data_IF_022392101830
#
_entry.id   IF_022392101830
#
_cell.length_a   1.000
_cell.length_b   1.000
_cell.length_c   1.000
_cell.angle_alpha   90.00
_cell.angle_beta   90.00
_cell.angle_gamma   90.00
#
_symmetry.space_group_name_H-M   'P 1'
#
loop_
_entity.id
_entity.type
_entity.pdbx_description
1 polymer ?
#
# COMPACT_ATOMS: atom_id res chain seq x y z
N UNK A 1 13.81 0.49 24.37
CA UNK A 1 15.15 1.40 23.24
C UNK A 1 16.25 0.36 22.89
N UNK A 2 16.49 1.14 21.51
CA UNK A 2 17.35 0.17 20.95
C UNK A 2 18.86 -0.95 21.41
N UNK A 3 18.85 0.09 22.56
CA UNK A 3 20.30 -0.10 23.24
C UNK A 3 20.05 -1.93 23.96
N UNK A 4 18.46 -2.08 24.11
CA UNK A 4 18.60 -3.23 24.86
C UNK A 4 17.97 -4.50 24.33
N UNK A 5 18.16 -4.17 22.81
CA UNK A 5 18.50 -5.36 21.70
C UNK A 5 20.00 -5.58 21.31
N UNK A 6 20.35 -4.62 21.70
CA UNK A 6 22.27 -4.30 21.62
C UNK A 6 22.99 -3.45 22.15
N UNK A 7 23.68 -3.37 22.86
CA UNK A 7 24.64 -2.76 23.76
C UNK A 7 25.36 -1.36 22.31
N UNK A 8 25.59 -1.70 21.37
CA UNK A 8 25.99 -0.91 20.38
C UNK A 8 25.43 0.02 19.71
N UNK A 9 24.10 -0.01 19.91
CA UNK A 9 22.81 0.86 19.74
C UNK A 9 22.93 2.30 20.52
N UNK A 10 23.38 1.89 22.12
CA UNK A 10 23.72 2.89 23.26
C UNK A 10 24.52 4.63 22.24
N UNK A 11 25.73 3.95 21.37
CA UNK A 11 26.39 5.20 20.69
C UNK A 11 25.99 5.10 19.79
N UNK A 12 25.07 4.90 18.64
CA UNK A 12 24.99 4.63 17.29
C UNK A 12 24.66 6.45 16.91
N UNK A 13 24.89 6.67 16.13
CA UNK A 13 24.32 8.00 15.43
C UNK A 13 22.89 7.58 14.71
N UNK A 14 22.18 8.38 14.43
CA UNK A 14 20.90 8.64 13.45
C UNK A 14 20.96 9.18 12.02
N UNK A 15 21.83 8.18 11.26
CA UNK A 15 21.87 8.94 9.44
C UNK A 15 20.87 9.71 9.51
N UNK A 16 19.29 9.27 8.88
CA UNK A 16 18.02 9.70 8.09
C UNK A 16 16.82 9.38 9.34
N UNK A 17 16.04 9.93 8.95
CA UNK A 17 14.95 9.45 9.75
C UNK A 17 13.90 9.62 8.66
N UNK A 18 12.86 8.90 7.94
CA UNK A 18 12.04 8.94 7.29
C UNK A 18 10.17 8.97 7.83
N UNK A 19 9.48 9.27 7.46
CA UNK A 19 8.35 9.54 7.82
C UNK A 19 6.84 9.30 6.38
N UNK A 20 6.62 8.52 6.08
CA UNK A 20 5.29 8.54 5.36
C UNK A 20 3.97 8.28 5.66
N UNK A 21 3.34 8.21 4.79
CA UNK A 21 1.88 8.47 4.64
C UNK A 21 1.69 6.75 4.28
N UNK A 22 0.68 6.17 5.61
CA UNK A 22 -0.24 4.66 4.96
C UNK A 22 -1.28 4.70 5.21
N UNK A 23 -1.95 4.95 4.11
CA UNK A 23 -3.36 5.01 4.22
C UNK A 23 -4.47 3.43 4.26
N UNK A 24 -5.25 3.22 5.17
CA UNK A 24 -5.83 1.53 4.84
C UNK A 24 -7.38 2.06 4.84
N UNK A 25 -8.20 1.55 4.33
CA UNK A 25 -9.66 1.39 4.71
C UNK A 25 -10.22 0.91 5.74
N UNK A 26 -10.98 0.95 6.77
CA UNK A 26 -11.19 0.67 7.69
C UNK A 26 -11.30 -0.66 7.83
N UNK A 27 -11.09 -1.92 6.40
CA UNK A 27 -10.83 -3.23 6.27
C UNK A 27 -9.32 -4.09 6.72
N UNK A 28 -9.02 -2.54 6.44
CA UNK A 28 -7.45 -2.66 5.85
C UNK A 28 -7.08 -3.82 4.71
N UNK A 29 -7.86 -3.81 3.53
CA UNK A 29 -7.94 -4.66 2.63
C UNK A 29 -7.74 -3.33 1.44
N UNK A 30 -6.40 -3.42 0.56
CA UNK A 30 -6.04 -2.62 -0.69
C UNK A 30 -7.64 -2.46 -1.91
N UNK A 31 -7.72 -1.39 -2.36
CA UNK A 31 -9.12 -1.19 -3.13
C UNK A 31 -8.30 -0.55 -4.43
N UNK A 32 -9.01 -1.13 -5.87
CA UNK A 32 -8.61 -0.35 -6.89
C UNK A 32 -10.42 0.50 -7.43
N UNK A 33 -10.20 1.58 -7.65
CA UNK A 33 -11.55 2.07 -8.27
C UNK A 33 -11.42 2.91 -8.98
N UNK A 34 -12.46 2.85 -10.15
CA UNK A 34 -12.52 3.59 -11.09
C UNK A 34 -13.61 4.55 -11.04
N UNK A 35 -13.48 5.55 -11.30
CA UNK A 35 -14.41 6.69 -10.84
C UNK A 35 -14.32 7.63 -12.39
N UNK A 36 -15.13 7.69 -13.16
CA UNK A 36 -15.23 8.14 -14.77
C UNK A 36 -13.68 7.44 -15.58
N UNK A 37 -13.04 8.29 -16.07
CA UNK A 37 -12.04 8.24 -16.75
C UNK A 37 -10.60 7.95 -16.06
N UNK A 38 -10.82 8.00 -14.66
CA UNK A 38 -9.76 7.92 -13.65
C UNK A 38 -9.34 6.22 -12.72
N UNK A 39 -8.38 5.92 -12.39
CA UNK A 39 -8.40 4.73 -11.59
C UNK A 39 -7.49 5.00 -10.83
N UNK A 40 -8.42 4.54 -9.55
CA UNK A 40 -7.51 4.88 -8.24
C UNK A 40 -7.12 3.98 -7.50
N UNK A 41 -5.98 3.32 -6.99
CA UNK A 41 -5.43 2.29 -6.26
C UNK A 41 -4.31 2.86 -4.26
N UNK A 42 -5.34 2.42 -4.04
CA UNK A 42 -4.63 2.59 -2.25
C UNK A 42 -5.14 1.39 -1.32
N UNK A 43 -4.94 1.94 -0.05
CA UNK A 43 -5.27 1.02 1.40
C UNK A 43 -3.59 -0.15 1.42
N UNK A 44 -2.87 0.01 0.68
CA UNK A 44 -1.74 -0.79 1.01
C UNK A 44 -1.77 -0.81 2.16
N UNK A 45 -1.52 -0.01 3.31
CA UNK A 45 -0.56 -0.09 4.69
C UNK A 45 0.61 -0.59 4.44
N UNK A 46 0.75 -1.11 5.82
CA UNK A 46 2.13 -1.99 5.74
C UNK A 46 2.80 -3.08 4.84
N UNK A 47 2.00 -3.18 3.74
CA UNK A 47 1.73 -4.39 2.79
C UNK A 47 2.26 -4.18 1.83
N UNK A 48 2.66 -2.82 1.29
CA UNK A 48 2.88 -2.23 0.11
C UNK A 48 3.71 -2.82 -0.46
N UNK A 49 5.09 -3.21 -0.16
CA UNK A 49 6.52 -4.12 -0.71
C UNK A 49 5.45 -5.36 -1.17
N UNK A 50 4.78 -5.89 -0.20
CA UNK A 50 4.11 -7.27 -0.90
C UNK A 50 3.22 -7.37 -1.59
N UNK A 51 2.34 -6.59 -1.78
CA UNK A 51 1.07 -6.57 -2.86
C UNK A 51 1.54 -5.82 -3.79
N UNK A 52 1.66 -4.61 -3.51
CA UNK A 52 2.15 -3.90 -5.09
C UNK A 52 1.98 -4.45 -6.44
N UNK A 53 2.60 -5.77 -6.61
CA UNK A 53 2.90 -6.57 -7.62
C UNK A 53 1.55 -6.59 -8.28
N UNK A 54 0.81 -7.51 -7.08
CA UNK A 54 -0.93 -7.67 -7.48
C UNK A 54 -1.58 -6.78 -7.53
N UNK A 55 -1.48 -5.54 -7.02
CA UNK A 55 -2.17 -4.42 -7.33
C UNK A 55 -2.16 -3.80 -8.22
N UNK A 56 -0.51 -3.43 -8.88
CA UNK A 56 -0.48 -2.97 -10.04
C UNK A 56 -0.96 -3.85 -11.09
N UNK A 57 -1.01 -5.01 -11.32
CA UNK A 57 -1.58 -6.41 -12.24
C UNK A 57 -3.00 -5.81 -12.22
N UNK A 58 -3.56 -6.03 -10.80
CA UNK A 58 -5.12 -5.37 -11.30
C UNK A 58 -5.27 -4.30 -12.09
N UNK A 59 -4.59 -3.32 -12.10
CA UNK A 59 -4.75 -1.74 -12.20
C UNK A 59 -4.39 -1.99 -13.90
N UNK A 60 -3.93 -2.76 -14.58
CA UNK A 60 -3.53 -2.94 -15.78
C UNK A 60 -4.18 -3.70 -16.26
N UNK A 61 -4.59 -4.43 -15.63
CA UNK A 61 -5.85 -5.30 -16.52
C UNK A 61 -6.98 -4.81 -16.21
N UNK A 62 -7.68 -3.90 -15.44
CA UNK A 62 -8.66 -2.82 -15.36
C UNK A 62 -8.69 -2.03 -16.72
N UNK A 63 -7.27 -1.30 -16.78
CA UNK A 63 -7.16 -0.22 -17.74
C UNK A 63 -7.03 -0.39 -19.20
N UNK A 64 -6.52 -1.98 -19.45
CA UNK A 64 -6.22 -2.39 -20.63
C UNK A 64 -6.99 -2.94 -21.60
N UNK A 65 -7.83 -3.96 -20.46
CA UNK A 65 -8.31 -5.37 -20.65
C UNK A 65 -10.19 -4.87 -19.93
N UNK A 66 -10.03 -4.31 -19.26
CA UNK A 66 -11.51 -3.82 -18.55
C UNK A 66 -11.81 -5.24 -17.80
N UNK A 67 -10.68 -6.03 -17.04
CA UNK A 67 -10.60 -7.31 -16.24
C UNK A 67 -10.93 -6.58 -14.98
N UNK A 68 -11.48 -7.36 -14.10
CA UNK A 68 -12.09 -7.16 -12.78
C UNK A 68 -11.53 -8.00 -11.70
N UNK A 69 -10.48 -7.76 -10.96
CA UNK A 69 -10.32 -8.36 -10.05
C UNK A 69 -10.68 -8.41 -8.74
N UNK A 70 -10.06 -8.67 -7.78
CA UNK A 70 -10.83 -9.00 -6.46
C UNK A 70 -10.46 -8.09 -5.10
N UNK A 71 -10.00 -7.35 -5.92
CA UNK A 71 -9.55 -6.08 -5.35
C UNK A 71 -10.12 -4.52 -6.15
N UNK A 72 -10.90 -5.27 -7.09
CA UNK A 72 -12.06 -4.13 -7.44
C UNK A 72 -12.87 -3.91 -7.19
N UNK A 73 -13.61 -2.69 -6.45
CA UNK A 73 -14.32 -2.06 -5.68
C UNK A 73 -15.31 -1.24 -6.27
N UNK A 74 -16.53 -1.68 -7.12
CA UNK A 74 -17.92 -0.79 -7.46
C UNK A 74 -18.49 -0.51 -6.76
N UNK A 75 -18.44 -0.84 -5.79
CA UNK A 75 -19.78 -1.44 -4.82
C UNK A 75 -19.91 -0.12 -3.62
N UNK A 76 -19.18 0.66 -3.32
CA UNK A 76 -19.63 1.02 -1.87
C UNK A 76 -19.12 2.54 -2.18
N UNK A 77 -20.28 3.40 -2.08
CA UNK A 77 -20.38 4.16 -1.88
C UNK A 77 -20.26 4.47 0.08
#
# INVERSE_FOLDING_TARGET
AAYALNPAFGEAEVLEIGVDLRPAFPDNLPRIRRIGGRIYANGLYRHGYLLAPALAKGVADLALNNIHSEMVDEDRD
#
